data_IF_154539650213
#
_entry.id   IF_154539650213
#
_cell.length_a   1.000
_cell.length_b   1.000
_cell.length_c   1.000
_cell.angle_alpha   90.00
_cell.angle_beta   90.00
_cell.angle_gamma   90.00
#
_symmetry.space_group_name_H-M   'P 1'
#
loop_
_entity.id
_entity.type
_entity.pdbx_description
1 polymer ?
#
# COMPACT_ATOMS: atom_id res chain seq x y z
N UNK A 1 27.09 -17.09 8.66
CA UNK A 1 26.30 -16.17 7.41
C UNK A 1 24.59 -16.80 8.03
N UNK A 2 24.01 -15.89 7.95
CA UNK A 2 22.61 -15.55 8.49
C UNK A 2 21.98 -15.29 6.97
N UNK A 3 21.07 -16.17 6.85
CA UNK A 3 20.00 -16.04 4.99
C UNK A 3 18.72 -15.86 5.32
N UNK A 4 18.26 -14.64 5.19
CA UNK A 4 17.34 -14.43 5.12
C UNK A 4 16.18 -14.41 3.99
N UNK A 5 14.63 -15.49 4.35
CA UNK A 5 14.19 -15.13 3.61
C UNK A 5 12.85 -14.87 3.85
N UNK A 6 12.29 -13.37 2.62
CA UNK A 6 11.07 -12.55 2.78
C UNK A 6 10.12 -13.02 1.40
N UNK A 7 9.17 -13.62 1.81
CA UNK A 7 8.05 -14.16 1.31
C UNK A 7 6.76 -13.59 1.75
N UNK A 8 5.98 -13.02 0.91
CA UNK A 8 4.57 -12.84 1.55
C UNK A 8 3.91 -13.72 1.25
N UNK A 9 3.25 -13.95 2.34
CA UNK A 9 1.95 -15.23 2.81
C UNK A 9 1.15 -14.70 3.20
N UNK A 10 -0.55 -15.67 2.77
CA UNK A 10 -1.99 -14.83 3.09
C UNK A 10 -2.21 -15.92 4.01
N UNK A 11 -2.70 -14.96 5.45
CA UNK A 11 -3.02 -15.81 6.58
C UNK A 11 -4.09 -16.54 6.13
N UNK A 12 -4.28 -18.08 6.57
CA UNK A 12 -5.22 -18.87 6.17
C UNK A 12 -6.26 -18.83 7.33
N UNK A 13 -7.56 -19.27 7.07
CA UNK A 13 -8.35 -19.02 8.27
C UNK A 13 -7.74 -19.91 10.11
N UNK A 14 -7.79 -19.35 11.26
CA UNK A 14 -7.35 -19.38 12.53
C UNK A 14 -6.31 -18.90 12.56
N UNK A 15 -6.02 -18.10 11.40
CA UNK A 15 -4.58 -16.83 11.91
C UNK A 15 -3.24 -18.06 11.45
N UNK A 16 -3.39 -19.10 10.43
CA UNK A 16 -2.40 -20.19 10.11
C UNK A 16 -1.60 -19.07 9.03
N UNK A 17 -0.27 -19.30 9.01
CA UNK A 17 0.83 -19.10 8.16
C UNK A 17 1.44 -20.17 7.60
N UNK A 18 1.11 -20.36 6.53
CA UNK A 18 2.18 -21.85 6.08
C UNK A 18 3.12 -21.32 4.86
N UNK A 19 3.88 -21.43 4.37
CA UNK A 19 4.97 -21.64 3.17
C UNK A 19 5.77 -22.58 3.05
N UNK A 20 6.35 -22.18 1.73
CA UNK A 20 7.18 -23.44 0.71
C UNK A 20 8.32 -22.88 0.66
N UNK A 21 9.80 -22.77 0.81
CA UNK A 21 10.61 -22.35 0.18
C UNK A 21 11.57 -23.73 0.23
N UNK A 22 12.20 -23.63 -1.39
CA UNK A 22 13.10 -24.30 -1.74
C UNK A 22 15.24 -24.65 -1.22
N UNK A 23 14.67 -23.65 -0.50
CA UNK A 23 16.36 -23.43 0.49
C UNK A 23 16.22 -24.38 1.61
N UNK A 24 14.83 -24.09 2.04
CA UNK A 24 14.35 -25.16 3.61
C UNK A 24 14.56 -26.34 3.23
N UNK A 25 15.55 -27.16 4.02
CA UNK A 25 15.87 -28.51 4.32
C UNK A 25 15.29 -28.97 5.34
N UNK A 26 14.51 -30.67 5.48
CA UNK A 26 14.00 -31.30 6.19
C UNK A 26 14.74 -31.16 7.33
N UNK A 27 14.47 -31.02 8.74
CA UNK A 27 14.91 -31.00 9.92
C UNK A 27 15.72 -29.84 10.27
N UNK A 28 15.50 -28.79 9.62
CA UNK A 28 16.44 -27.39 9.46
C UNK A 28 15.57 -26.53 10.33
N UNK A 29 16.55 -25.98 11.81
CA UNK A 29 15.75 -25.38 12.48
C UNK A 29 16.12 -23.77 12.13
N UNK A 30 14.50 -22.99 12.20
CA UNK A 30 14.82 -21.52 11.47
C UNK A 30 14.14 -20.84 12.60
N UNK A 31 14.19 -19.66 12.28
CA UNK A 31 13.69 -18.71 13.07
C UNK A 31 12.42 -17.42 12.36
N UNK A 32 11.09 -17.56 12.71
CA UNK A 32 10.25 -17.35 11.89
C UNK A 32 9.73 -15.67 12.47
N UNK A 33 10.07 -14.47 11.40
CA UNK A 33 9.29 -13.35 12.11
C UNK A 33 8.10 -13.06 10.82
N UNK A 34 7.36 -12.59 11.47
CA UNK A 34 6.07 -12.49 11.29
C UNK A 34 6.48 -10.57 11.05
N UNK A 35 5.78 -10.10 10.01
CA UNK A 35 5.27 -8.74 9.80
C UNK A 35 4.23 -8.57 9.56
N UNK A 36 3.19 -7.76 10.12
CA UNK A 36 1.84 -8.00 9.35
C UNK A 36 1.50 -6.31 9.43
N UNK A 37 1.63 -5.33 8.14
CA UNK A 37 1.36 -4.54 7.90
C UNK A 37 -0.49 -4.64 8.63
N UNK A 38 0.15 -3.60 9.96
CA UNK A 38 -1.16 -2.59 10.26
C UNK A 38 -1.66 -2.11 9.07
N UNK A 39 -3.47 -2.86 8.56
CA UNK A 39 -3.84 -2.25 7.34
C UNK A 39 -3.58 -0.49 7.44
N UNK A 40 -2.88 0.00 6.66
CA UNK A 40 -2.98 1.46 7.26
C UNK A 40 -4.40 1.73 7.37
N UNK A 41 -4.65 2.50 8.33
CA UNK A 41 -6.02 3.20 9.13
C UNK A 41 -6.09 3.84 7.33
N UNK A 42 -7.45 3.76 6.10
CA UNK A 42 -7.52 3.99 5.40
C UNK A 42 -7.52 5.71 5.73
N UNK A 43 -7.01 6.46 5.26
CA UNK A 43 -7.45 8.07 6.08
C UNK A 43 -9.24 8.05 5.95
N UNK A 44 -9.51 8.56 6.67
CA UNK A 44 -11.35 8.67 7.01
C UNK A 44 -10.99 10.03 5.44
N UNK A 45 -12.14 10.12 4.24
CA UNK A 45 -12.00 10.79 3.65
C UNK A 45 -11.61 12.46 4.14
N UNK A 46 -12.26 12.87 5.19
CA UNK A 46 -12.00 13.83 5.98
C UNK A 46 -10.55 13.88 5.98
N UNK A 47 -9.30 13.16 6.47
CA UNK A 47 -7.85 13.01 6.64
C UNK A 47 -7.52 13.48 5.33
N UNK A 48 -7.73 13.05 4.24
CA UNK A 48 -7.48 13.11 3.15
C UNK A 48 -7.52 14.57 2.80
N UNK A 49 -8.33 15.20 3.20
CA UNK A 49 -9.08 16.33 2.84
C UNK A 49 -8.34 17.56 3.78
N UNK A 50 -7.89 17.16 4.90
CA UNK A 50 -7.27 17.81 5.82
C UNK A 50 -5.67 17.34 5.60
N UNK A 51 -5.27 16.74 4.46
CA UNK A 51 -3.84 16.79 4.24
C UNK A 51 -3.16 18.09 3.23
N UNK A 52 -1.99 18.09 4.25
CA UNK A 52 -1.21 19.36 4.19
C UNK A 52 -1.01 19.38 2.18
N UNK A 53 -0.20 20.80 2.07
CA UNK A 53 -0.48 21.17 0.70
C UNK A 53 0.40 19.95 -0.49
N UNK A 54 1.39 19.73 0.19
CA UNK A 54 2.05 18.87 -0.52
C UNK A 54 1.28 17.78 -0.50
N UNK A 55 0.25 17.15 -0.23
CA UNK A 55 -0.65 16.11 -0.70
C UNK A 55 -1.52 16.60 -1.77
N UNK A 56 -2.16 17.42 -1.87
CA UNK A 56 -3.24 18.10 -3.02
C UNK A 56 -2.69 18.14 -4.43
N UNK A 57 -3.82 17.28 -5.28
CA UNK A 57 -3.80 17.53 -6.59
C UNK A 57 -3.32 19.28 -7.50
N UNK A 58 -4.53 20.04 -6.37
CA UNK A 58 -4.21 21.10 -7.20
C UNK A 58 -3.84 22.13 -5.78
N UNK A 59 -3.61 23.13 -5.68
CA UNK A 59 -2.78 23.92 -4.62
C UNK A 59 -3.86 24.61 -4.36
N UNK A 60 -5.08 25.10 -5.23
CA UNK A 60 -5.77 26.63 -5.23
C UNK A 60 -7.06 26.07 -6.21
N UNK A 61 -8.07 26.76 -5.66
CA UNK A 61 -9.54 26.78 -6.54
C UNK A 61 -9.09 26.88 -8.03
N UNK A 62 -8.16 27.82 -8.34
CA UNK A 62 -8.06 28.66 -9.98
C UNK A 62 -7.16 27.54 -10.23
N UNK A 63 -6.22 26.68 -10.37
CA UNK A 63 -6.26 25.19 -10.89
C UNK A 63 -6.59 24.48 -11.27
N UNK A 64 -7.96 24.45 -10.39
CA UNK A 64 -9.04 23.14 -10.21
C UNK A 64 -9.83 23.61 -11.84
N UNK A 65 -9.75 24.74 -11.39
CA UNK A 65 -10.89 25.77 -12.65
C UNK A 65 -10.68 25.62 -13.76
N UNK A 66 -9.25 25.60 -14.00
CA UNK A 66 -7.96 25.42 -15.29
C UNK A 66 -8.44 24.67 -15.96
N UNK A 67 -8.08 23.45 -15.00
CA UNK A 67 -7.71 21.75 -15.74
C UNK A 67 -9.23 21.65 -15.81
N UNK A 68 -10.32 21.80 -15.31
CA UNK A 68 -11.71 21.42 -15.85
C UNK A 68 -12.15 22.14 -17.34
N UNK A 69 -11.69 23.41 -16.83
CA UNK A 69 -11.96 23.85 -18.93
C UNK A 69 -11.08 23.62 -19.54
N UNK A 70 -10.43 23.18 -19.33
CA UNK A 70 -8.90 22.66 -20.34
C UNK A 70 -9.86 21.30 -20.54
N UNK A 71 -9.96 20.41 -19.62
CA UNK A 71 -10.30 19.09 -19.85
C UNK A 71 -12.04 19.14 -20.70
N UNK A 72 -12.79 20.19 -20.49
CA UNK A 72 -14.27 20.21 -21.10
C UNK A 72 -14.13 20.46 -22.76
N UNK A 73 -12.99 21.72 -22.93
CA UNK A 73 -12.46 22.09 -24.13
C UNK A 73 -11.70 20.66 -25.04
N UNK A 74 -11.16 19.50 -24.46
CA UNK A 74 -10.94 18.51 -25.37
C UNK A 74 -11.63 17.45 -25.36
N UNK A 75 -12.98 17.87 -25.02
CA UNK A 75 -14.29 16.78 -25.41
C UNK A 75 -14.93 17.75 -26.50
N UNK A 76 -14.56 19.09 -26.78
CA UNK A 76 -15.67 19.35 -27.86
C UNK A 76 -15.08 19.73 -29.23
N UNK A 77 -14.38 18.77 -29.44
CA UNK A 77 -12.83 18.81 -30.57
C UNK A 77 -13.31 17.33 -31.49
#
# INVERSE_FOLDING_TARGET
>A
MQKVIHQKVTVLPGGKVEFTHQELEAGQQVDVVVLHESAGERPAILDILNGGPDQRLFQNAEEVREHLENEKASWDV
#
